data_IF_197006435235
#
_entry.id   IF_197006435235
#
_cell.length_a   1.000
_cell.length_b   1.000
_cell.length_c   1.000
_cell.angle_alpha   90.00
_cell.angle_beta   90.00
_cell.angle_gamma   90.00
#
_symmetry.space_group_name_H-M   'P 1'
#
loop_
_entity.id
_entity.type
_entity.pdbx_description
1 polymer ?
#
# COMPACT_ATOMS: atom_id res chain seq x y z
N UNK A 1 -13.17 -5.95 8.36
CA UNK A 1 -12.97 -4.68 7.54
C UNK A 1 -11.87 -4.83 6.90
N UNK A 2 -11.59 -4.27 5.34
CA UNK A 2 -10.29 -4.81 4.95
C UNK A 2 -9.92 -3.37 5.03
N UNK A 3 -8.45 -2.88 5.65
CA UNK A 3 -7.62 -1.48 4.56
C UNK A 3 -6.45 -3.09 3.97
N UNK A 4 -6.80 -2.49 2.97
CA UNK A 4 -5.83 -3.49 1.97
C UNK A 4 -4.97 -4.44 2.34
N UNK A 5 -5.13 -6.07 2.70
CA UNK A 5 -3.90 -6.59 3.06
C UNK A 5 -3.45 -7.01 2.12
N UNK A 6 -3.26 -6.99 0.39
CA UNK A 6 -2.96 -6.92 0.06
C UNK A 6 -2.79 -5.69 -1.44
N UNK A 7 -3.33 -4.81 -1.29
CA UNK A 7 -3.04 -3.56 -1.98
C UNK A 7 -2.26 -2.64 -2.28
N UNK A 8 -2.13 -2.23 -3.54
CA UNK A 8 -1.51 -1.11 -4.59
C UNK A 8 -1.61 -0.04 -4.12
N UNK A 9 -2.48 0.30 -3.10
CA UNK A 9 -2.86 1.64 -2.56
C UNK A 9 -2.09 2.21 -1.73
N UNK A 10 -1.52 1.04 -0.94
CA UNK A 10 -1.09 1.39 0.45
C UNK A 10 0.36 2.54 -0.23
N UNK A 11 1.09 2.30 -1.40
CA UNK A 11 2.00 3.03 -1.77
C UNK A 11 1.11 4.47 -2.70
N UNK A 12 -0.08 4.44 -3.13
CA UNK A 12 -0.63 5.60 -3.61
C UNK A 12 -1.14 6.38 -2.24
N UNK A 13 -1.77 6.13 -1.31
CA UNK A 13 -1.77 6.55 0.09
C UNK A 13 -0.55 7.09 0.85
N UNK A 14 -0.07 6.46 0.29
CA UNK A 14 1.29 8.00 1.08
C UNK A 14 1.11 9.67 1.15
N UNK A 15 -0.16 9.67 2.14
CA UNK A 15 -0.32 11.52 1.85
C UNK A 15 -0.64 11.06 3.68
N UNK A 16 -0.71 11.36 4.56
CA UNK A 16 -1.23 11.94 5.91
C UNK A 16 -2.32 11.44 6.26
N UNK A 17 -2.26 9.87 6.71
CA UNK A 17 -3.49 9.21 7.37
C UNK A 17 -4.11 10.68 9.06
N UNK A 18 -3.29 11.35 8.74
CA UNK A 18 -3.88 13.08 9.67
C UNK A 18 -4.28 14.15 9.15
N UNK A 19 -5.09 13.81 7.98
CA UNK A 19 -5.65 14.76 7.66
C UNK A 19 -7.09 15.18 8.47
N UNK A 20 -7.09 15.28 9.41
CA UNK A 20 -8.35 15.39 10.78
C UNK A 20 -8.06 17.45 10.33
N UNK A 21 -8.16 17.74 9.29
CA UNK A 21 -8.32 19.20 9.46
C UNK A 21 -9.61 19.70 10.37
N UNK A 22 -9.29 20.77 11.49
CA UNK A 22 -10.37 21.42 12.07
C UNK A 22 -11.12 21.83 10.59
N UNK A 23 -12.43 22.08 11.40
CA UNK A 23 -13.55 22.62 10.26
C UNK A 23 -12.77 23.45 8.87
N UNK A 24 -12.61 24.61 9.74
CA UNK A 24 -12.08 25.44 8.41
C UNK A 24 -10.74 24.89 7.36
N UNK A 25 -9.59 23.77 7.92
CA UNK A 25 -8.82 23.20 7.30
C UNK A 25 -9.68 22.48 6.06
N UNK A 26 -10.80 21.78 6.53
CA UNK A 26 -11.25 20.97 5.49
C UNK A 26 -12.09 22.04 4.51
N UNK A 27 -12.51 23.60 4.27
CA UNK A 27 -13.09 24.44 4.03
C UNK A 27 -12.04 25.15 2.89
N UNK A 28 -11.40 25.05 4.15
CA UNK A 28 -10.03 25.91 2.81
C UNK A 28 -9.28 24.87 1.70
N UNK A 29 -9.27 23.61 2.08
CA UNK A 29 -8.69 22.73 1.07
C UNK A 29 -9.57 22.40 0.09
N UNK A 30 -10.88 22.44 0.36
CA UNK A 30 -12.35 22.34 -0.55
C UNK A 30 -12.59 23.64 -1.31
N UNK A 31 -12.53 25.08 -0.85
CA UNK A 31 -12.12 26.32 -1.56
C UNK A 31 -11.08 26.38 -3.02
N UNK A 32 -9.68 25.87 -2.08
CA UNK A 32 -8.35 25.61 -3.33
C UNK A 32 -8.73 24.66 -4.67
N UNK A 33 -9.40 23.53 -4.53
CA UNK A 33 -9.88 22.89 -5.00
C UNK A 33 -10.79 23.33 -6.27
N UNK A 34 -12.07 24.09 -5.26
CA UNK A 34 -12.82 24.65 -6.46
C UNK A 34 -12.55 25.83 -7.06
N UNK A 35 -11.43 26.68 -6.96
CA UNK A 35 -10.45 27.88 -7.59
C UNK A 35 -9.73 27.31 -8.46
N UNK A 36 -8.92 26.19 -8.27
CA UNK A 36 -8.27 25.52 -9.02
C UNK A 36 -8.97 24.90 -10.13
N UNK A 37 -9.96 24.40 -10.08
CA UNK A 37 -10.74 23.41 -10.95
C UNK A 37 -11.27 24.77 -11.67
N UNK A 38 -12.15 25.95 -11.80
CA UNK A 38 -11.79 26.44 -12.35
C UNK A 38 -11.11 27.31 -13.26
N UNK A 39 -9.69 27.38 -12.96
CA UNK A 39 -8.20 27.94 -13.69
C UNK A 39 -7.70 26.82 -14.75
N UNK A 40 -7.19 25.58 -14.28
CA UNK A 40 -6.82 24.39 -15.07
C UNK A 40 -7.89 24.19 -15.78
N UNK A 41 -7.50 23.93 -17.12
CA UNK A 41 -7.31 23.37 -18.32
C UNK A 41 -6.88 21.73 -18.68
N UNK A 42 -7.81 21.27 -19.28
CA UNK A 42 -7.38 19.68 -20.16
C UNK A 42 -6.53 18.75 -19.05
N UNK A 43 -5.06 18.53 -19.25
CA UNK A 43 -4.67 17.23 -18.81
C UNK A 43 -4.43 18.09 -17.29
N UNK A 44 -4.27 19.08 -16.73
CA UNK A 44 -3.88 19.65 -15.67
C UNK A 44 -5.20 19.93 -14.65
N UNK A 45 -6.72 20.02 -15.25
CA UNK A 45 -8.05 19.99 -15.15
C UNK A 45 -8.04 18.15 -14.41
N UNK A 46 -7.72 17.40 -15.06
CA UNK A 46 -7.83 16.44 -15.05
C UNK A 46 -6.46 15.30 -14.20
N UNK A 47 -5.63 15.95 -14.20
CA UNK A 47 -4.80 15.89 -12.95
C UNK A 47 -5.44 16.27 -11.62
N UNK A 48 -6.38 17.23 -11.48
CA UNK A 48 -6.63 17.66 -10.33
C UNK A 48 -7.84 17.12 -10.09
N UNK A 49 -8.66 16.40 -11.11
CA UNK A 49 -9.88 15.65 -10.43
C UNK A 49 -9.42 14.44 -9.54
N UNK A 50 -8.03 13.73 -10.37
CA UNK A 50 -7.70 12.80 -9.84
C UNK A 50 -7.14 12.98 -7.79
N UNK A 51 -5.87 14.27 -7.78
CA UNK A 51 -6.14 14.20 -6.91
C UNK A 51 -6.89 14.48 -6.10
N UNK A 52 -8.27 15.41 -6.39
CA UNK A 52 -9.19 15.65 -5.34
C UNK A 52 -10.23 14.22 -4.71
N UNK A 53 -10.17 13.03 -6.37
CA UNK A 53 -10.83 12.15 -5.87
C UNK A 53 -9.88 11.25 -5.08
N UNK A 54 -8.51 11.22 -5.14
CA UNK A 54 -7.75 11.20 -3.87
C UNK A 54 -7.86 11.07 -2.62
N UNK A 55 -8.02 12.31 -2.22
CA UNK A 55 -8.80 13.22 -1.16
C UNK A 55 -9.66 12.92 -0.54
N UNK A 56 -11.08 12.91 -1.15
CA UNK A 56 -12.04 12.49 -1.06
C UNK A 56 -11.90 10.45 -0.20
N UNK A 57 -11.17 9.50 -1.09
CA UNK A 57 -11.38 8.62 -0.53
C UNK A 57 -10.15 8.34 0.66
N UNK A 58 -9.52 9.23 0.99
CA UNK A 58 -9.01 9.08 2.20
C UNK A 58 -9.43 9.58 3.30
N UNK A 59 -10.51 10.69 3.01
CA UNK A 59 -11.56 10.99 4.15
C UNK A 59 -12.55 10.16 4.37
N UNK A 60 -12.90 9.07 2.87
CA UNK A 60 -13.61 7.77 3.47
C UNK A 60 -13.11 6.73 4.15
N UNK A 61 -11.55 6.08 4.13
CA UNK A 61 -10.60 5.79 4.35
C UNK A 61 -10.58 5.97 6.33
N UNK A 62 -10.48 7.20 6.42
CA UNK A 62 -10.44 7.54 8.06
C UNK A 62 -11.92 7.61 8.74
N UNK A 63 -12.90 7.78 7.66
CA UNK A 63 -14.33 7.16 8.30
C UNK A 63 -14.59 5.79 8.65
N UNK A 64 -13.75 4.75 7.61
CA UNK A 64 -13.96 3.63 7.93
C UNK A 64 -13.13 2.96 9.57
N UNK A 65 -11.57 3.73 9.47
CA UNK A 65 -10.85 3.34 10.79
C UNK A 65 -12.13 3.98 12.00
N UNK A 66 -12.57 5.33 12.07
CA UNK A 66 -13.38 5.57 13.33
C UNK A 66 -14.37 5.15 13.82
N UNK A 67 -14.74 3.99 12.62
CA UNK A 67 -16.18 3.44 12.54
C UNK A 67 -17.36 4.15 12.50
N UNK A 68 -17.11 5.34 12.41
CA UNK A 68 -18.31 6.87 12.48
C UNK A 68 -19.37 6.20 11.15
N UNK A 69 -20.18 5.69 11.12
CA UNK A 69 -21.63 5.00 10.04
C UNK A 69 -22.17 6.37 9.38
N UNK A 70 -22.28 6.71 10.45
CA UNK A 70 -23.44 8.01 9.65
C UNK A 70 -22.41 9.14 8.81
N UNK A 71 -21.27 9.21 9.41
CA UNK A 71 -20.65 10.16 8.75
C UNK A 71 -19.79 9.73 7.02
N UNK A 72 -19.71 7.94 7.19
CA UNK A 72 -19.53 7.72 5.88
C UNK A 72 -20.33 7.89 5.13
N UNK A 73 -21.83 7.28 5.58
CA UNK A 73 -22.98 7.47 4.14
C UNK A 73 -23.02 9.04 3.90
N UNK A 74 -22.87 10.00 4.63
CA UNK A 74 -22.48 11.34 4.07
C UNK A 74 -21.87 11.62 3.09
N UNK A 75 -21.09 11.79 3.95
CA UNK A 75 -19.21 11.54 2.93
C UNK A 75 -19.43 10.55 1.67
N UNK A 76 -19.77 9.18 1.79
CA UNK A 76 -19.63 8.35 0.21
C UNK A 76 -20.45 8.84 -0.20
N UNK A 77 -22.00 9.38 -0.30
CA UNK A 77 -22.72 9.99 -0.66
C UNK A 77 -22.00 11.46 -1.58
N UNK A 78 -21.47 12.29 -1.53
CA UNK A 78 -20.70 13.28 -1.67
C UNK A 78 -19.70 13.02 -2.94
N UNK A 79 -18.67 12.03 -2.00
CA UNK A 79 -17.56 11.81 -2.93
C UNK A 79 -17.91 11.33 -4.18
N UNK A 80 -19.24 9.86 -4.01
CA UNK A 80 -19.86 8.91 -5.24
C UNK A 80 -20.43 10.50 -6.55
N UNK A 81 -21.04 11.19 -6.09
CA UNK A 81 -21.76 12.67 -6.59
C UNK A 81 -20.47 13.22 -7.59
N UNK A 82 -19.34 13.31 -6.99
CA UNK A 82 -18.25 14.34 -7.40
C UNK A 82 -17.59 13.10 -8.53
N UNK A 83 -17.09 11.84 -7.70
CA UNK A 83 -16.30 10.69 -8.83
C UNK A 83 -17.81 10.85 -10.30
N UNK A 84 -18.57 10.73 -10.11
CA UNK A 84 -19.55 11.03 -11.69
C UNK A 84 -19.39 11.78 -12.37
N UNK A 85 -19.47 13.04 -11.46
CA UNK A 85 -19.21 14.62 -12.36
C UNK A 85 -17.81 14.59 -13.07
N UNK A 86 -16.92 14.30 -12.59
CA UNK A 86 -15.81 13.88 -13.28
C UNK A 86 -15.26 12.97 -13.90
N UNK A 87 -16.25 12.05 -14.12
CA UNK A 87 -15.85 11.16 -14.75
C UNK A 87 -17.17 11.73 -16.61
N UNK A 88 -18.18 12.28 -16.08
CA UNK A 88 -18.90 12.96 -17.13
C UNK A 88 -18.72 14.09 -18.34
N UNK A 89 -17.46 14.20 -17.45
CA UNK A 89 -16.49 16.16 -18.17
C UNK A 89 -16.12 14.95 -19.63
N UNK A 90 -15.81 15.56 -20.62
CA UNK A 90 -15.54 14.87 -21.68
C UNK A 90 -13.91 14.88 -21.67
N UNK A 91 -12.92 15.66 -20.57
CA UNK A 91 -11.74 15.66 -20.97
C UNK A 91 -11.27 14.33 -19.87
N UNK A 92 -12.43 13.75 -19.35
CA UNK A 92 -11.80 12.70 -18.14
C UNK A 92 -12.84 11.03 -18.77
N UNK A 93 -13.03 11.27 -19.69
CA UNK A 93 -14.27 9.91 -20.50
C UNK A 93 -13.31 8.73 -20.08
N UNK A 94 -12.00 8.87 -20.82
CA UNK A 94 -11.02 7.67 -21.11
C UNK A 94 -9.88 7.66 -20.05
N UNK A 95 -9.91 8.56 -19.30
CA UNK A 95 -8.94 8.72 -17.90
C UNK A 95 -9.28 7.33 -17.01
N UNK A 96 -8.45 6.42 -17.66
CA UNK A 96 -8.47 5.23 -16.58
C UNK A 96 -7.62 5.26 -15.37
N UNK A 97 -7.17 6.25 -15.00
CA UNK A 97 -6.65 6.33 -13.54
C UNK A 97 -8.14 7.21 -12.66
N UNK A 98 -8.72 7.78 -13.33
CA UNK A 98 -10.35 8.19 -12.96
C UNK A 98 -11.33 7.26 -12.37
N UNK A 99 -11.40 6.33 -13.41
CA UNK A 99 -11.82 5.00 -13.42
C UNK A 99 -11.71 4.13 -12.40
N UNK A 100 -10.44 3.85 -12.03
CA UNK A 100 -9.39 2.85 -11.05
C UNK A 100 -9.91 3.62 -9.90
N UNK A 101 -9.54 4.47 -9.45
CA UNK A 101 -10.27 5.45 -8.22
C UNK A 101 -11.40 5.59 -7.56
N UNK A 102 -12.53 5.41 -8.96
CA UNK A 102 -14.30 5.79 -8.98
C UNK A 102 -14.34 4.05 -8.65
N UNK A 103 -14.17 2.91 -9.47
CA UNK A 103 -14.49 1.41 -8.97
C UNK A 103 -14.03 1.47 -7.20
N UNK A 104 -12.67 1.71 -7.16
CA UNK A 104 -12.36 1.56 -5.83
C UNK A 104 -13.07 2.57 -4.42
N UNK A 105 -13.22 3.76 -5.17
CA UNK A 105 -14.42 4.48 -3.95
C UNK A 105 -15.52 3.39 -3.78
N UNK A 106 -16.35 2.99 -4.56
CA UNK A 106 -17.32 1.88 -4.73
C UNK A 106 -17.48 0.61 -3.88
N UNK A 107 -15.89 0.24 -3.77
CA UNK A 107 -15.32 -1.11 -2.97
C UNK A 107 -15.52 -0.51 -1.83
N UNK A 108 -15.58 0.67 -1.74
CA UNK A 108 -14.48 1.15 -0.09
C UNK A 108 -16.00 1.36 0.77
N UNK A 109 -16.89 1.79 -0.01
CA UNK A 109 -18.29 1.72 0.37
C UNK A 109 -19.45 0.52 0.58
N UNK A 110 -18.66 -0.44 0.17
CA UNK A 110 -19.35 -2.04 0.20
C UNK A 110 -20.24 -2.13 -0.96
N UNK A 111 -20.23 -1.29 -2.00
CA UNK A 111 -20.85 -1.49 -3.12
C UNK A 111 -19.87 -2.66 -3.99
N UNK A 112 -19.36 -3.71 -3.40
CA UNK A 112 -19.02 -4.91 -4.47
C UNK A 112 -19.14 -5.21 -5.74
N UNK A 113 -20.51 -5.25 -6.25
CA UNK A 113 -21.39 -5.57 -7.36
C UNK A 113 -21.05 -4.09 -8.24
N UNK A 114 -21.74 -3.12 -8.19
CA UNK A 114 -21.14 -1.62 -8.40
C UNK A 114 -20.35 -1.40 -9.17
N UNK A 115 -18.82 -1.93 -8.21
CA UNK A 115 -18.03 -1.79 -8.21
C UNK A 115 -17.25 -2.58 -9.19
N UNK A 116 -17.58 -3.86 -9.70
CA UNK A 116 -17.11 -4.64 -10.14
C UNK A 116 -17.65 -4.27 -11.76
N UNK A 117 -19.48 -3.63 -11.63
CA UNK A 117 -19.57 -3.31 -13.25
C UNK A 117 -18.62 -1.96 -13.58
N UNK A 118 -17.91 -0.88 -12.62
CA UNK A 118 -17.01 -0.07 -12.98
C UNK A 118 -15.87 -0.80 -13.65
N UNK A 119 -14.90 -1.43 -12.79
CA UNK A 119 -14.12 -2.08 -13.66
C UNK A 119 -14.26 -2.82 -14.74
N UNK A 120 -15.30 -3.51 -14.92
CA UNK A 120 -15.80 -4.11 -16.19
C UNK A 120 -15.80 -3.34 -17.26
N UNK A 121 -16.69 -2.23 -17.29
CA UNK A 121 -17.11 -0.87 -18.05
C UNK A 121 -15.22 -0.45 -18.34
N UNK A 122 -14.72 0.08 -17.60
CA UNK A 122 -13.50 0.07 -17.79
C UNK A 122 -12.36 -0.09 -18.22
N UNK A 123 -12.62 -1.73 -18.16
CA UNK A 123 -11.69 -2.79 -18.62
C UNK A 123 -12.02 -2.54 -19.77
N UNK A 124 -13.45 -2.87 -20.65
CA UNK A 124 -13.85 -2.52 -21.83
C UNK A 124 -13.85 -1.90 -22.46
N UNK A 125 -13.69 -0.32 -21.89
CA UNK A 125 -13.01 0.75 -22.81
C UNK A 125 -11.87 1.43 -23.03
N UNK A 126 -10.44 0.53 -22.02
CA UNK A 126 -9.74 0.48 -22.57
C UNK A 126 -8.51 0.51 -23.10
N UNK A 127 -9.42 -0.21 -24.32
CA UNK A 127 -8.51 -0.66 -26.03
C UNK A 127 -8.00 -2.23 -25.30
N UNK A 128 -7.50 -2.72 -26.55
CA UNK A 128 -6.47 -3.94 -26.44
C UNK A 128 -5.18 -3.96 -25.88
N UNK A 129 -4.36 -2.87 -25.05
CA UNK A 129 -2.81 -2.46 -24.83
C UNK A 129 -2.26 -3.82 -23.97
N UNK A 130 -3.05 -4.48 -23.82
CA UNK A 130 -2.59 -5.68 -22.61
C UNK A 130 -1.74 -4.96 -21.39
N UNK A 131 -0.39 -5.68 -21.19
CA UNK A 131 0.74 -6.05 -20.75
C UNK A 131 1.84 -4.77 -21.37
N UNK A 132 1.63 -4.27 -22.15
CA UNK A 132 2.09 -2.78 -22.58
C UNK A 132 2.05 -1.39 -22.09
N UNK A 133 0.01 -1.46 -21.34
CA UNK A 133 -0.22 -0.37 -21.02
C UNK A 133 0.06 -0.37 -19.53
N UNK A 134 0.72 0.88 -19.27
CA UNK A 134 1.38 0.32 -17.45
C UNK A 134 -0.46 0.84 -16.86
N UNK A 135 -1.17 1.72 -17.67
CA UNK A 135 -2.76 2.25 -17.11
C UNK A 135 -3.70 0.76 -16.83
N UNK A 136 -3.75 0.02 -17.76
CA UNK A 136 -4.03 -1.44 -17.76
C UNK A 136 -3.82 -1.90 -16.59
N UNK A 137 -2.84 -1.80 -16.55
CA UNK A 137 -1.92 -3.24 -15.76
C UNK A 137 -1.91 -2.58 -14.18
N UNK A 138 -2.77 -1.39 -14.02
CA UNK A 138 -2.64 -0.89 -12.88
C UNK A 138 -4.14 -1.16 -12.14
N UNK A 139 -4.85 -1.18 -13.67
CA UNK A 139 -6.39 -1.42 -13.45
C UNK A 139 -6.96 -2.62 -13.21
N UNK A 140 -6.13 -3.26 -13.44
CA UNK A 140 -6.59 -5.02 -13.27
C UNK A 140 -5.35 -5.50 -12.43
N UNK A 141 -4.61 -4.73 -12.26
CA UNK A 141 -3.73 -5.66 -10.52
C UNK A 141 -5.01 -4.82 -9.44
N UNK A 142 -5.57 -3.91 -9.34
CA UNK A 142 -6.57 -3.34 -7.72
C UNK A 142 -7.41 -3.89 -8.02
N UNK A 143 -7.91 -4.59 -9.17
CA UNK A 143 -9.23 -5.22 -9.23
C UNK A 143 -8.92 -6.71 -8.78
N UNK A 144 -7.72 -7.26 -9.47
CA UNK A 144 -7.70 -8.06 -9.18
C UNK A 144 -7.40 -8.61 -7.37
N UNK A 145 -6.76 -7.66 -7.09
CA UNK A 145 -6.63 -7.62 -5.44
C UNK A 145 -7.57 -7.76 -4.35
N UNK A 146 -8.27 -6.73 -4.99
CA UNK A 146 -9.49 -6.61 -3.94
C UNK A 146 -10.55 -7.74 -4.40
N UNK A 147 -10.80 -8.49 -5.31
CA UNK A 147 -11.16 -10.04 -5.48
C UNK A 147 -10.98 -10.79 -4.73
N UNK A 148 -8.99 -10.88 -4.50
CA UNK A 148 -8.33 -11.67 -4.31
C UNK A 148 -8.66 -11.61 -2.09
N UNK A 149 -8.89 -10.11 -1.76
CA UNK A 149 -9.30 -10.20 -0.48
C UNK A 149 -10.58 -10.49 0.28
N UNK A 150 -11.40 -11.01 -1.19
CA UNK A 150 -12.87 -11.47 -0.76
C UNK A 150 -12.22 -13.32 -0.53
N UNK A 151 -11.27 -13.44 -0.72
CA UNK A 151 -11.22 -15.31 -0.70
C UNK A 151 -11.03 -15.40 0.61
N UNK A 152 -11.64 -16.61 1.08
CA UNK A 152 -11.61 -16.94 2.68
C UNK A 152 -10.51 -17.98 2.41
N UNK A 153 -9.54 -19.19 1.19
CA UNK A 153 -9.19 -19.76 1.15
C UNK A 153 -8.60 -19.28 -0.27
N UNK A 154 -7.21 -20.26 0.03
CA UNK A 154 -6.81 -20.05 -1.78
C UNK A 154 -7.57 -21.22 -2.50
N UNK A 155 -7.69 -22.63 -1.70
CA UNK A 155 -8.39 -23.74 -2.40
C UNK A 155 -10.10 -23.48 -3.33
N UNK A 156 -9.81 -23.71 -4.72
CA UNK A 156 -10.25 -22.77 -5.97
C UNK A 156 -9.95 -22.16 -6.47
N UNK A 157 -8.95 -21.14 -5.78
CA UNK A 157 -9.12 -19.61 -6.14
C UNK A 157 -8.23 -19.99 -8.31
N UNK A 158 -7.68 -20.85 -8.38
CA UNK A 158 -7.61 -20.87 -10.13
C UNK A 158 -8.70 -20.52 -10.66
N UNK A 159 -10.30 -20.74 -10.40
CA UNK A 159 -11.13 -20.46 -10.96
C UNK A 159 -11.91 -19.08 -10.92
N UNK A 160 -11.02 -18.44 -10.08
CA UNK A 160 -11.56 -17.25 -9.22
C UNK A 160 -11.69 -16.00 -10.36
N UNK A 161 -12.47 -14.86 -9.81
CA UNK A 161 -12.61 -13.85 -10.84
C UNK A 161 -11.08 -12.82 -10.78
N UNK A 162 -10.33 -13.14 -9.51
CA UNK A 162 -8.65 -12.80 -10.46
C UNK A 162 -7.93 -13.26 -11.45
N UNK A 163 -8.27 -14.44 -11.32
CA UNK A 163 -7.33 -15.03 -12.06
C UNK A 163 -7.91 -14.97 -13.76
N UNK A 164 -9.55 -14.92 -13.66
CA UNK A 164 -9.70 -14.58 -15.07
C UNK A 164 -9.49 -12.81 -15.28
N UNK A 165 -9.28 -11.88 -14.28
CA UNK A 165 -8.43 -10.50 -15.35
C UNK A 165 -7.84 -11.01 -15.23
N UNK A 166 -6.56 -11.45 -14.65
CA UNK A 166 -4.87 -11.11 -15.16
C UNK A 166 -4.76 -12.51 -15.86
N UNK A 167 -5.35 -13.38 -16.46
CA UNK A 167 -5.58 -14.09 -17.87
C UNK A 167 -5.68 -13.26 -19.21
N UNK A 168 -7.22 -12.66 -18.80
CA UNK A 168 -7.85 -11.70 -19.42
C UNK A 168 -6.64 -10.38 -20.16
N UNK A 169 -5.91 -9.80 -19.41
CA UNK A 169 -4.92 -8.77 -19.30
C UNK A 169 -3.52 -9.44 -20.18
N UNK A 170 -3.13 -10.99 -20.49
CA UNK A 170 -2.47 -11.30 -21.76
C UNK A 170 -3.26 -11.52 -22.87
N UNK A 171 -4.24 -12.07 -23.15
CA UNK A 171 -5.37 -12.12 -24.44
C UNK A 171 -4.55 -10.96 -25.47
N UNK A 172 -4.65 -9.66 -24.83
CA UNK A 172 -4.52 -8.52 -25.70
C UNK A 172 -5.99 -8.18 -26.57
N UNK A 173 -7.19 -8.94 -26.49
CA UNK A 173 -8.66 -9.03 -26.67
C UNK A 173 -9.03 -8.19 -26.22
N UNK A 174 -10.68 -7.41 -26.35
CA UNK A 174 -11.48 -7.00 -25.64
C UNK A 174 -11.68 -7.71 -24.43
N UNK A 175 -12.31 -7.02 -22.80
CA UNK A 175 -12.44 -7.52 -21.81
C UNK A 175 -13.70 -7.80 -22.50
N UNK A 176 -13.90 -9.42 -21.35
CA UNK A 176 -15.49 -9.75 -21.73
C UNK A 176 -15.08 -10.12 -19.67
N UNK A 177 -16.93 -9.80 -19.45
CA UNK A 177 -17.06 -9.98 -17.89
C UNK A 177 -17.11 -11.31 -17.19
N UNK A 178 -16.51 -11.67 -15.83
CA UNK A 178 -16.30 -13.34 -15.82
C UNK A 178 -17.54 -13.61 -15.87
N UNK A 179 -17.17 -14.86 -16.22
CA UNK A 179 -18.65 -16.06 -16.56
C UNK A 179 -18.97 -17.04 -15.57
N UNK A 180 -18.02 -17.25 -14.66
CA UNK A 180 -17.53 -18.31 -13.69
C UNK A 180 -16.78 -19.47 -14.25
N UNK A 181 -15.85 -19.30 -14.99
CA UNK A 181 -14.90 -20.45 -15.50
C UNK A 181 -13.56 -20.00 -16.01
N UNK A 182 -12.58 -20.04 -16.04
CA UNK A 182 -11.15 -20.03 -16.62
C UNK A 182 -10.67 -20.82 -17.16
N UNK A 183 -10.57 -21.37 -18.49
CA UNK A 183 -9.91 -22.33 -18.77
C UNK A 183 -8.39 -22.67 -18.77
N UNK A 184 -8.22 -23.64 -18.45
CA UNK A 184 -6.83 -23.96 -18.12
C UNK A 184 -5.81 -23.87 -18.74
N UNK A 185 -6.12 -23.77 -19.97
CA UNK A 185 -5.31 -23.90 -21.55
C UNK A 185 -5.18 -22.55 -21.53
N UNK A 186 -5.64 -20.94 -21.13
CA UNK A 186 -5.49 -19.53 -21.02
C UNK A 186 -4.49 -19.63 -19.95
N UNK A 187 -4.97 -20.10 -19.16
CA UNK A 187 -3.73 -20.07 -17.72
C UNK A 187 -2.32 -20.28 -18.04
N UNK A 188 -2.10 -21.31 -18.74
CA UNK A 188 -0.82 -21.52 -19.12
C UNK A 188 -0.22 -20.84 -20.77
N UNK A 189 -1.26 -20.14 -21.25
CA UNK A 189 -0.64 -19.38 -22.46
C UNK A 189 -0.33 -17.81 -21.34
N UNK A 190 -1.21 -17.76 -20.45
CA UNK A 190 -0.83 -16.40 -19.62
C UNK A 190 0.34 -16.18 -18.76
N UNK A 191 0.53 -17.35 -18.51
CA UNK A 191 1.83 -17.69 -17.94
C UNK A 191 3.12 -17.35 -18.58
N UNK A 192 3.12 -18.37 -19.87
CA UNK A 192 4.17 -17.90 -20.62
C UNK A 192 4.49 -16.45 -21.17
N UNK A 193 3.05 -15.82 -21.34
CA UNK A 193 2.92 -14.21 -21.80
C UNK A 193 3.58 -13.40 -20.72
N UNK A 194 3.49 -13.25 -19.20
CA UNK A 194 3.87 -12.76 -18.39
C UNK A 194 5.19 -13.35 -18.08
N UNK A 195 6.05 -14.60 -18.58
CA UNK A 195 7.36 -14.74 -18.10
C UNK A 195 8.11 -14.16 -19.49
N UNK A 196 7.90 -14.22 -20.33
CA UNK A 196 8.26 -13.73 -21.40
C UNK A 196 8.38 -12.17 -21.07
N UNK A 197 6.92 -11.50 -20.82
CA UNK A 197 7.10 -9.62 -20.85
C UNK A 197 8.14 -9.52 -19.59
N UNK A 198 7.82 -10.03 -18.48
CA UNK A 198 9.42 -9.71 -17.62
C UNK A 198 10.69 -10.03 -17.76
N UNK A 199 10.79 -11.21 -18.66
CA UNK A 199 12.03 -11.02 -19.34
C UNK A 199 12.63 -9.96 -19.90
N UNK A 200 11.66 -10.19 -21.12
CA UNK A 200 12.22 -8.59 -21.93
C UNK A 200 12.09 -7.40 -21.55
N UNK A 201 11.70 -7.26 -20.06
CA UNK A 201 11.68 -6.03 -19.55
C UNK A 201 13.24 -6.06 -18.78
N UNK A 202 13.28 -7.35 -17.92
CA UNK A 202 14.84 -7.33 -17.62
C UNK A 202 15.94 -7.33 -18.31
N UNK A 203 15.27 -7.22 -19.40
CA UNK A 203 16.83 -7.70 -20.12
C UNK A 203 17.00 -6.36 -20.75
N UNK A 204 16.26 -5.65 -20.88
CA UNK A 204 16.57 -4.08 -21.55
C UNK A 204 17.28 -3.53 -20.89
N UNK A 205 18.05 -2.61 -21.14
CA UNK A 205 19.00 -1.74 -20.83
C UNK A 205 18.33 -0.01 -20.11
N UNK A 206 18.50 0.07 -19.17
CA UNK A 206 17.98 1.32 -18.84
C UNK A 206 18.52 2.47 -20.10
N UNK A 207 17.29 3.09 -21.05
CA UNK A 207 17.54 4.41 -21.38
C UNK A 207 16.71 5.26 -20.90
N UNK A 208 17.19 6.36 -20.40
CA UNK A 208 16.36 7.62 -20.21
C UNK A 208 15.16 7.99 -19.49
N UNK A 209 14.06 7.20 -20.32
CA UNK A 209 12.62 7.44 -19.86
C UNK A 209 11.80 6.51 -18.29
N UNK A 210 12.77 6.86 -17.50
CA UNK A 210 12.76 6.17 -16.30
C UNK A 210 11.40 6.14 -15.34
N UNK A 211 10.77 6.94 -15.78
CA UNK A 211 9.16 6.98 -14.85
C UNK A 211 8.31 6.40 -15.29
N UNK A 212 7.61 5.95 -16.39
CA UNK A 212 6.74 5.30 -17.05
C UNK A 212 7.19 4.23 -17.08
N UNK A 213 8.37 3.44 -17.58
CA UNK A 213 9.21 2.34 -17.01
C UNK A 213 8.66 1.42 -15.78
N UNK A 214 9.44 2.69 -14.59
CA UNK A 214 9.02 2.13 -13.74
C UNK A 214 7.50 1.49 -13.31
N UNK A 215 6.85 2.33 -13.50
CA UNK A 215 5.40 2.33 -13.15
C UNK A 215 4.84 1.07 -13.60
N UNK A 216 5.28 0.68 -15.12
CA UNK A 216 5.40 -0.46 -15.89
C UNK A 216 5.26 -2.00 -15.37
N UNK A 217 6.93 -1.45 -14.88
CA UNK A 217 7.45 -2.91 -13.97
C UNK A 217 6.29 -3.61 -13.14
N UNK A 218 6.65 -2.32 -11.74
CA UNK A 218 5.71 -2.47 -10.46
C UNK A 218 4.77 -2.73 -10.97
N UNK A 219 3.83 -3.13 -12.08
CA UNK A 219 2.04 -3.05 -12.52
C UNK A 219 2.13 -4.09 -13.21
N UNK A 220 3.53 -4.50 -13.55
CA UNK A 220 3.79 -6.29 -14.27
C UNK A 220 3.88 -7.10 -13.38
N UNK A 221 5.15 -6.87 -12.68
CA UNK A 221 5.43 -7.76 -11.78
C UNK A 221 4.46 -8.00 -10.38
N UNK A 222 3.27 -6.62 -10.14
CA UNK A 222 2.26 -6.88 -9.10
C UNK A 222 1.67 -8.12 -9.68
N UNK A 223 1.21 -7.79 -10.98
CA UNK A 223 0.07 -9.18 -11.68
C UNK A 223 0.64 -10.10 -11.87
N UNK A 224 1.64 -10.35 -12.30
CA UNK A 224 2.11 -11.90 -12.51
C UNK A 224 2.82 -12.39 -11.47
N UNK A 225 3.02 -12.16 -10.46
CA UNK A 225 3.04 -12.45 -8.63
C UNK A 225 1.63 -12.70 -7.97
N UNK A 226 0.79 -12.00 -8.47
CA UNK A 226 -0.49 -12.45 -8.29
C UNK A 226 -1.10 -13.48 -8.61
N UNK A 227 -0.68 -13.56 -10.54
CA UNK A 227 -1.44 -14.67 -10.76
C UNK A 227 -0.45 -15.91 -10.75
N UNK A 228 0.84 -16.00 -10.00
CA UNK A 228 1.32 -17.65 -9.86
C UNK A 228 0.95 -17.56 -8.31
N UNK A 229 0.63 -16.83 -7.56
CA UNK A 229 -0.01 -17.32 -6.24
C UNK A 229 -1.06 -17.97 -6.09
N UNK A 230 -2.07 -17.31 -7.18
CA UNK A 230 -3.50 -17.87 -6.92
C UNK A 230 -3.22 -19.12 -8.24
N UNK A 231 -2.40 -19.35 -9.38
CA UNK A 231 -2.26 -20.57 -9.80
C UNK A 231 -1.48 -21.66 -9.63
N UNK A 232 -0.24 -21.55 -8.89
CA UNK A 232 0.58 -22.06 -8.01
C UNK A 232 0.99 -22.13 -7.06
N UNK A 233 0.80 -21.02 -6.25
CA UNK A 233 1.30 -21.20 -4.71
C UNK A 233 1.91 -19.78 -4.58
N UNK A 234 2.41 -19.65 -3.35
CA UNK A 234 3.61 -18.25 -2.32
C UNK A 234 4.75 -18.37 -2.80
N UNK A 235 5.39 -19.80 -2.69
CA UNK A 235 6.70 -19.98 -3.30
C UNK A 235 6.91 -19.09 -4.65
N UNK A 236 6.12 -19.36 -5.54
CA UNK A 236 6.08 -18.93 -6.53
C UNK A 236 5.64 -17.52 -6.97
N UNK A 237 5.22 -16.71 -6.58
CA UNK A 237 5.19 -15.72 -6.18
C UNK A 237 6.14 -15.14 -5.49
N UNK A 238 6.86 -15.31 -4.52
CA UNK A 238 7.90 -15.13 -4.00
C UNK A 238 9.02 -14.73 -4.86
N UNK A 239 9.13 -16.45 -5.46
CA UNK A 239 10.30 -15.96 -6.56
C UNK A 239 10.36 -14.69 -7.80
N UNK A 240 9.10 -14.16 -8.24
CA UNK A 240 8.72 -13.12 -8.89
C UNK A 240 9.64 -12.03 -8.23
N UNK A 241 9.13 -11.97 -7.11
CA UNK A 241 9.50 -10.33 -6.42
C UNK A 241 11.02 -10.43 -6.48
N UNK A 242 11.46 -11.50 -5.72
CA UNK A 242 13.48 -11.55 -5.30
C UNK A 242 13.51 -11.56 -6.39
N UNK A 243 13.49 -11.80 -7.88
CA UNK A 243 13.89 -11.95 -8.81
C UNK A 243 13.63 -10.01 -9.84
N UNK A 244 12.34 -9.70 -9.35
CA UNK A 244 12.36 -8.34 -9.66
C UNK A 244 13.38 -7.82 -8.84
N UNK A 245 13.49 -7.82 -7.53
CA UNK A 245 14.11 -7.02 -6.68
C UNK A 245 15.30 -6.89 -6.75
N UNK A 246 15.92 -7.95 -7.02
CA UNK A 246 17.42 -8.16 -7.36
C UNK A 246 18.07 -7.78 -8.83
N UNK A 247 17.09 -7.97 -9.39
CA UNK A 247 17.69 -6.55 -10.86
C UNK A 247 17.86 -5.34 -10.71
N UNK A 248 16.41 -4.67 -9.37
CA UNK A 248 16.20 -3.23 -9.29
C UNK A 248 17.52 -2.67 -8.36
N UNK A 249 18.29 -3.87 -7.39
CA UNK A 249 19.12 -3.29 -6.80
C UNK A 249 20.01 -3.25 -7.35
N UNK A 250 20.91 -4.48 -8.55
CA UNK A 250 21.62 -4.37 -9.18
C UNK A 250 22.34 -3.28 -10.12
N UNK A 251 21.12 -2.59 -10.71
CA UNK A 251 20.63 -1.41 -11.57
C UNK A 251 21.72 -0.01 -10.57
N UNK A 252 21.65 -0.32 -9.26
CA UNK A 252 22.42 0.62 -8.18
C UNK A 252 21.13 1.35 -7.55
N UNK A 253 22.12 2.55 -6.52
CA UNK A 253 20.78 3.14 -5.77
C UNK A 253 20.80 4.07 -6.96
N UNK A 254 19.47 4.62 -7.63
CA UNK A 254 19.24 5.81 -8.37
C UNK A 254 19.03 7.34 -6.89
N UNK A 255 20.52 7.86 -6.76
CA UNK A 255 20.70 8.77 -5.89
C UNK A 255 19.83 10.14 -7.12
N UNK A 256 18.79 10.24 -6.87
CA UNK A 256 18.07 11.38 -6.71
C UNK A 256 19.26 12.72 -6.89
N UNK A 257 20.32 13.25 -7.28
CA UNK A 257 21.21 14.03 -6.50
C UNK A 257 20.25 15.06 -6.41
N UNK A 258 20.32 15.10 -5.00
CA UNK A 258 19.53 16.50 -3.96
C UNK A 258 20.45 17.24 -4.84
N UNK A 259 20.56 18.29 -6.34
CA UNK A 259 20.40 19.62 -6.34
C UNK A 259 19.34 20.33 -5.97
N UNK A 260 20.04 21.29 -5.05
CA UNK A 260 19.05 22.36 -4.49
C UNK A 260 18.19 22.95 -5.15
N UNK A 261 16.96 23.06 -4.38
CA UNK A 261 15.37 23.99 -4.69
C UNK A 261 14.66 23.62 -5.45
N UNK A 262 13.83 22.45 -4.88
CA UNK A 262 12.57 22.20 -5.30
C UNK A 262 11.97 21.90 -4.12
N UNK A 263 11.22 22.94 -3.72
CA UNK A 263 10.48 22.54 -2.51
C UNK A 263 9.11 22.25 -3.42
N UNK A 264 8.84 20.76 -3.40
CA UNK A 264 7.88 20.05 -3.99
C UNK A 264 7.79 19.18 -3.55
N UNK A 265 6.78 18.41 -2.71
CA UNK A 265 6.67 17.28 -2.14
C UNK A 265 5.98 15.99 -2.98
N UNK A 266 6.84 15.53 -3.63
CA UNK A 266 6.35 14.09 -4.17
C UNK A 266 7.47 12.89 -4.30
N UNK A 267 7.75 12.51 -3.41
CA UNK A 267 8.48 11.49 -2.66
C UNK A 267 7.49 10.31 -3.45
N UNK A 268 7.70 9.88 -4.76
CA UNK A 268 7.16 8.83 -4.72
C UNK A 268 7.92 7.57 -4.76
N UNK A 269 7.04 6.36 -3.94
CA UNK A 269 8.30 5.46 -3.70
C UNK A 269 8.95 4.73 -5.02
N UNK A 270 10.16 4.54 -5.00
CA UNK A 270 11.24 4.33 -5.60
C UNK A 270 10.50 2.74 -6.36
N UNK A 271 10.83 2.15 -8.03
CA UNK A 271 10.28 0.68 -7.88
C UNK A 271 10.66 -0.26 -7.08
N UNK A 272 11.65 -0.06 -6.59
CA UNK A 272 12.28 -1.35 -6.03
C UNK A 272 11.03 -1.23 -4.07
N UNK A 273 10.94 0.05 -4.12
CA UNK A 273 10.23 0.10 -2.58
C UNK A 273 8.80 -0.29 -3.05
N UNK A 274 8.60 -0.15 -4.02
CA UNK A 274 7.00 -0.52 -4.51
C UNK A 274 6.97 -1.82 -4.32
N UNK A 275 7.60 -3.04 -5.10
CA UNK A 275 8.13 -4.16 -5.30
C UNK A 275 8.01 -4.81 -3.94
N UNK A 276 8.86 -4.28 -3.25
CA UNK A 276 9.05 -4.73 -1.89
C UNK A 276 7.89 -4.82 -0.79
N UNK A 277 7.25 -3.37 -0.96
CA UNK A 277 5.66 -3.30 -0.20
C UNK A 277 4.59 -4.53 -0.51
N UNK A 278 4.88 -4.57 -2.08
CA UNK A 278 4.00 -5.80 -3.03
C UNK A 278 4.00 -7.32 -1.50
N UNK A 279 5.30 -7.18 -2.26
CA UNK A 279 5.79 -8.70 -1.72
C UNK A 279 5.59 -8.60 -0.19
N UNK A 280 5.47 -8.13 0.84
CA UNK A 280 5.15 -7.76 2.10
C UNK A 280 4.17 -8.12 2.41
N UNK A 281 2.59 -7.24 1.35
CA UNK A 281 1.17 -7.20 1.90
C UNK A 281 0.98 -8.60 1.19
N UNK A 282 1.57 -8.90 0.34
CA UNK A 282 0.96 -10.55 -0.19
C UNK A 282 1.39 -11.53 1.36
N UNK A 283 2.68 -11.70 1.61
CA UNK A 283 3.08 -12.98 2.67
C UNK A 283 1.89 -11.98 3.63
N UNK A 284 2.24 -10.85 4.13
CA UNK A 284 0.92 -10.89 5.26
C UNK A 284 -0.25 -11.27 5.12
N UNK A 285 -1.30 -10.75 3.62
CA UNK A 285 -2.12 -11.58 3.54
C UNK A 285 -2.28 -13.07 3.49
N UNK A 286 -1.08 -13.86 3.01
CA UNK A 286 -1.50 -15.23 3.16
C UNK A 286 -1.62 -15.84 4.12
N UNK A 287 -0.73 -15.29 4.95
CA UNK A 287 -0.93 -15.70 6.86
C UNK A 287 -1.81 -15.26 7.39
N UNK A 288 -2.85 -14.24 6.94
CA UNK A 288 -3.94 -14.34 6.82
C UNK A 288 -4.78 -15.45 7.07
N UNK A 289 -4.69 -15.83 6.00
CA UNK A 289 -5.88 -17.01 5.42
C UNK A 289 -5.55 -18.00 5.06
N UNK A 290 -4.03 -18.18 6.01
CA UNK A 290 -3.55 -20.12 5.82
C UNK A 290 -2.60 -19.81 6.29
N UNK A 291 -2.41 -21.10 7.24
CA UNK A 291 -1.02 -21.52 8.16
C UNK A 291 -0.08 -21.42 7.61
N UNK A 292 0.77 -20.37 7.91
CA UNK A 292 1.85 -20.12 7.24
C UNK A 292 3.04 -19.69 8.18
N UNK A 293 4.61 -19.84 8.40
CA UNK A 293 5.33 -19.63 9.00
C UNK A 293 5.59 -17.57 8.96
N UNK A 294 6.10 -17.53 10.08
CA UNK A 294 6.32 -16.09 10.53
C UNK A 294 7.57 -15.61 9.41
N UNK A 295 9.12 -16.87 9.92
CA UNK A 295 9.84 -15.86 9.08
C UNK A 295 10.50 -15.37 7.66
N UNK A 296 9.11 -16.24 6.73
CA UNK A 296 9.33 -15.01 5.39
C UNK A 296 9.04 -13.51 5.12
N UNK A 297 8.19 -13.51 6.34
CA UNK A 297 7.64 -12.17 6.41
C UNK A 297 8.17 -11.23 7.52
N UNK A 298 8.72 -11.67 8.10
CA UNK A 298 9.69 -11.04 8.79
C UNK A 298 10.93 -10.45 7.71
N UNK A 299 11.64 -11.69 7.37
CA UNK A 299 12.95 -11.34 6.57
C UNK A 299 12.71 -10.52 5.43
N UNK A 300 11.88 -10.43 4.69
CA UNK A 300 10.99 -9.61 3.74
C UNK A 300 10.89 -7.85 4.40
N UNK A 301 10.33 -7.80 5.66
CA UNK A 301 10.27 -6.46 6.13
C UNK A 301 11.31 -6.28 6.68
N UNK A 302 12.30 -6.78 7.23
CA UNK A 302 13.95 -6.32 7.94
C UNK A 302 14.71 -5.79 6.76
N UNK A 303 14.94 -6.49 5.57
CA UNK A 303 15.20 -6.41 3.99
C UNK A 303 14.75 -5.19 3.52
N UNK A 304 13.26 -4.96 3.21
CA UNK A 304 12.72 -3.93 2.80
C UNK A 304 12.81 -2.26 3.49
N UNK A 305 13.04 -2.74 4.84
CA UNK A 305 13.36 -1.40 6.06
C UNK A 305 14.82 -1.35 6.23
N UNK A 306 15.87 -1.85 6.07
CA UNK A 306 17.22 -1.60 5.50
C UNK A 306 17.44 -0.61 4.51
N UNK A 307 16.88 -0.68 3.32
CA UNK A 307 16.58 -0.04 2.08
C UNK A 307 15.53 0.86 2.17
N UNK A 308 14.65 1.23 2.62
CA UNK A 308 13.76 2.08 3.19
C UNK A 308 13.21 2.09 4.30
N UNK A 309 13.93 2.95 5.23
CA UNK A 309 13.89 3.42 6.43
C UNK A 309 12.99 4.67 7.22
N UNK A 310 12.61 5.37 5.93
CA UNK A 310 11.78 6.13 5.76
C UNK A 310 9.83 5.42 5.79
N UNK A 311 9.87 4.35 5.75
CA UNK A 311 8.78 4.20 4.96
C UNK A 311 7.94 3.76 5.97
N UNK A 312 6.82 4.36 6.60
CA UNK A 312 5.72 4.20 7.25
C UNK A 312 4.97 2.86 7.67
N UNK A 313 4.75 2.20 6.01
CA UNK A 313 3.74 1.28 5.94
C UNK A 313 4.27 -0.10 6.12
N UNK A 314 5.78 -0.27 6.08
CA UNK A 314 6.89 -1.49 5.90
C UNK A 314 6.93 -1.01 7.65
N UNK A 315 7.15 0.15 8.32
CA UNK A 315 7.26 -0.30 10.12
C UNK A 315 6.07 -0.48 10.49
N UNK A 316 4.92 -0.43 10.24
CA UNK A 316 3.76 -0.69 10.77
C UNK A 316 3.47 -1.67 10.80
N UNK A 317 3.67 -2.44 9.53
CA UNK A 317 3.52 -3.84 9.10
C UNK A 317 4.43 -4.61 9.73
N UNK A 318 5.61 -4.53 10.40
CA UNK A 318 6.92 -4.95 11.07
C UNK A 318 6.65 -4.74 12.30
N UNK A 319 5.85 -3.60 13.10
CA UNK A 319 5.28 -3.52 14.37
C UNK A 319 4.13 -5.03 14.94
N UNK A 320 3.01 -4.75 13.74
CA UNK A 320 1.74 -5.88 13.64
C UNK A 320 2.33 -7.30 14.16
N UNK A 321 3.63 -7.49 13.50
CA UNK A 321 3.90 -9.00 13.68
C UNK A 321 4.80 -9.15 14.60
N UNK A 322 5.79 -8.17 15.42
CA UNK A 322 6.36 -8.35 16.25
C UNK A 322 5.81 -8.26 17.73
N UNK A 323 4.51 -8.21 17.57
CA UNK A 323 3.30 -8.34 18.98
C UNK A 323 3.26 -9.79 19.11
N UNK A 324 3.16 -10.52 18.11
CA UNK A 324 2.31 -11.52 18.07
C UNK A 324 3.84 -12.40 18.65
N UNK A 325 4.88 -11.91 18.06
CA UNK A 325 6.56 -12.75 18.80
C UNK A 325 6.89 -12.12 20.54
N UNK A 326 7.09 -12.97 20.69
CA UNK A 326 7.94 -12.82 22.41
C UNK A 326 9.57 -12.56 22.25
N UNK A 327 10.26 -11.95 20.81
CA UNK A 327 11.60 -11.56 20.61
C UNK A 327 11.56 -10.19 20.62
N UNK A 328 11.37 -9.80 21.98
CA UNK A 328 11.66 -8.14 22.05
C UNK A 328 13.49 -7.82 21.78
N UNK A 329 14.10 -9.07 22.53
CA UNK A 329 15.85 -8.59 22.02
C UNK A 329 16.14 -8.20 20.39
N UNK A 330 15.59 -9.21 19.70
CA UNK A 330 16.01 -9.15 18.19
C UNK A 330 15.04 -7.59 17.59
N UNK A 331 13.82 -7.68 17.81
CA UNK A 331 13.14 -6.39 17.11
C UNK A 331 13.94 -5.11 17.65
N UNK A 332 14.83 -4.85 19.15
CA UNK A 332 15.33 -3.86 19.68
C UNK A 332 16.76 -3.72 19.17
N UNK A 333 17.50 -4.59 18.40
CA UNK A 333 18.91 -4.94 17.95
C UNK A 333 18.33 -4.42 16.83
N UNK A 334 17.18 -4.85 16.13
CA UNK A 334 16.88 -4.00 14.29
C UNK A 334 16.88 -2.51 14.54
N UNK A 335 15.67 -2.26 15.55
CA UNK A 335 15.52 -0.62 15.51
C UNK A 335 16.83 0.15 15.90
N UNK A 336 18.17 -0.66 16.71
CA UNK A 336 19.11 0.59 17.11
C UNK A 336 19.62 0.02 15.96
N UNK A 337 19.79 -1.04 15.44
CA UNK A 337 20.91 -0.79 14.10
C UNK A 337 20.58 0.04 13.04
N UNK A 338 19.30 0.00 12.77
CA UNK A 338 18.93 1.07 11.57
C UNK A 338 18.82 2.50 12.23
N UNK A 339 18.38 2.61 13.24
CA UNK A 339 18.39 4.11 14.25
C UNK A 339 19.75 4.87 14.50
N UNK A 340 20.94 3.98 14.34
CA UNK A 340 22.43 4.20 13.58
C UNK A 340 22.77 4.66 12.30
N UNK A 341 21.95 4.16 11.26
CA UNK A 341 22.65 4.20 10.18
C UNK A 341 21.60 5.22 9.15
N UNK A 342 20.33 5.46 9.87
CA UNK A 342 19.01 6.06 8.96
C UNK A 342 18.95 7.59 9.75
N UNK A 343 19.26 9.35 8.80
CA UNK A 343 19.01 10.00 8.91
C UNK A 343 17.67 10.20 9.70
N UNK A 344 16.44 9.43 8.76
CA UNK A 344 15.25 9.25 9.14
C UNK A 344 14.75 9.37 10.59
N UNK A 345 13.36 10.08 10.59
CA UNK A 345 12.97 10.13 12.59
C UNK A 345 11.90 8.81 12.12
N UNK A 346 11.65 8.27 11.33
CA UNK A 346 10.22 7.49 11.19
C UNK A 346 10.90 6.01 11.86
N UNK A 347 12.27 5.26 12.32
CA UNK A 347 12.74 4.14 12.72
C UNK A 347 12.58 4.31 14.20
N UNK A 348 13.32 5.99 15.28
CA UNK A 348 12.97 6.19 16.16
C UNK A 348 11.33 6.46 16.87
N UNK A 349 10.40 6.88 15.77
CA UNK A 349 9.11 6.86 16.03
C UNK A 349 8.16 5.75 16.45
N UNK A 350 8.51 4.65 15.64
CA UNK A 350 8.01 3.36 15.74
C UNK A 350 9.26 2.49 16.61
N UNK A 351 10.25 2.60 16.75
CA UNK A 351 10.84 1.87 18.11
C UNK A 351 9.77 2.34 19.46
N UNK A 352 10.16 3.56 19.79
CA UNK A 352 9.05 4.55 20.50
C UNK A 352 7.80 3.93 20.90
N UNK A 353 6.88 3.70 19.84
CA UNK A 353 5.53 3.25 19.61
C UNK A 353 5.91 1.59 19.93
N UNK A 354 7.05 0.95 19.45
CA UNK A 354 6.86 -0.32 19.85
C UNK A 354 6.88 -0.74 21.12
N UNK A 355 7.83 -0.06 21.72
CA UNK A 355 8.27 0.01 23.45
C UNK A 355 6.90 0.01 24.24
N UNK A 356 6.10 1.40 24.09
CA UNK A 356 4.85 1.72 24.29
C UNK A 356 3.66 0.90 24.11
N UNK A 357 3.45 -0.01 23.16
CA UNK A 357 2.90 -0.97 22.90
C UNK A 357 2.91 -2.31 23.53
N UNK A 358 3.91 -2.61 23.76
CA UNK A 358 4.47 -3.65 24.73
C UNK A 358 4.35 -3.37 26.25
N UNK A 359 4.76 -2.07 27.25
CA UNK A 359 4.29 -1.47 28.00
C UNK A 359 2.69 -1.59 28.64
N UNK A 360 1.61 -1.07 27.47
CA UNK A 360 0.81 -1.52 27.22
C UNK A 360 -0.13 -2.88 27.56
N UNK A 361 0.96 -3.85 26.93
CA UNK A 361 0.34 -5.43 27.16
C UNK A 361 0.87 -5.83 28.33
N UNK A 362 1.88 -5.60 28.62
CA UNK A 362 2.39 -6.30 30.23
C UNK A 362 1.34 -5.90 31.41
N UNK A 363 0.81 -4.26 31.33
CA UNK A 363 0.32 -3.36 32.38
C UNK A 363 -0.88 -3.91 32.10
N UNK A 364 -1.59 -4.64 31.27
CA UNK A 364 -2.64 -5.46 30.91
C UNK A 364 -3.18 -6.73 31.66
N UNK A 365 -1.85 -7.36 31.32
CA UNK A 365 -1.43 -9.28 32.06
C UNK A 365 -1.39 -8.34 33.23
N UNK A 366 -0.93 -7.36 33.89
CA UNK A 366 -0.74 -7.19 35.43
C UNK A 366 -2.33 -6.74 36.10
N UNK A 367 -2.75 -6.41 35.28
CA UNK A 367 -4.60 -5.79 36.05
C UNK A 367 -5.21 -6.74 35.99
N UNK A 368 -5.37 -7.89 35.37
CA UNK A 368 -6.16 -8.85 35.16
C UNK A 368 -6.68 -9.86 36.48
N UNK A 369 -7.37 -9.31 37.19
CA UNK A 369 -7.56 -9.93 38.40
C UNK A 369 -7.92 -11.44 38.59
N UNK A 370 -7.40 -12.38 38.04
CA UNK A 370 -7.57 -13.66 38.22
C UNK A 370 -6.11 -14.19 39.35
N UNK A 371 -6.08 -14.73 40.05
CA UNK A 371 -4.60 -15.36 40.48
C UNK A 371 -3.70 -16.52 40.11
N UNK A 372 -4.02 -16.69 38.56
CA UNK A 372 -3.06 -16.89 37.59
C UNK A 372 -1.70 -16.27 37.29
N UNK A 373 -1.17 -16.33 37.58
CA UNK A 373 0.97 -15.48 37.06
C UNK A 373 0.67 -16.77 36.14
N UNK A 374 0.00 -16.17 35.10
CA UNK A 374 1.02 -16.55 34.14
C UNK A 374 2.13 -16.12 33.72
N UNK A 375 3.40 -16.94 33.60
CA UNK A 375 4.79 -16.56 33.55
C UNK A 375 5.22 -16.17 32.72
N UNK A 376 4.84 -14.49 32.58
CA UNK A 376 5.59 -13.44 31.99
C UNK A 376 6.42 -12.50 32.52
N UNK A 377 8.06 -13.11 32.54
CA UNK A 377 9.16 -12.51 33.47
C UNK A 377 8.50 -10.84 33.44
N UNK A 378 8.67 -10.29 34.95
CA UNK A 378 8.26 -9.10 34.56
C UNK A 378 9.15 -7.81 33.98
N UNK A 379 9.00 -7.35 32.65
CA UNK A 379 9.66 -6.52 32.21
C UNK A 379 9.50 -4.91 32.89
N UNK A 380 10.78 -5.04 34.06
CA UNK A 380 11.09 -3.86 35.01
C UNK A 380 11.84 -3.06 33.95
N UNK A 381 11.75 -1.58 33.97
CA UNK A 381 12.58 -0.52 33.14
C UNK A 381 12.38 -0.44 31.77
N UNK A 382 10.93 -0.49 31.42
CA UNK A 382 10.29 -0.32 29.65
C UNK A 382 10.07 1.22 30.11
N UNK A 383 9.62 1.73 31.35
CA UNK A 383 9.32 3.10 31.42
C UNK A 383 10.72 3.68 30.97
N UNK A 384 11.70 3.24 31.99
CA UNK A 384 13.31 3.94 31.91
C UNK A 384 13.79 3.87 30.08
N UNK A 385 13.41 2.56 29.55
CA UNK A 385 13.61 2.73 28.10
C UNK A 385 12.99 3.23 26.86
N UNK A 386 11.48 3.61 27.56
CA UNK A 386 10.82 4.78 26.43
C UNK A 386 11.47 5.66 26.55
N UNK A 387 11.68 6.57 27.89
CA UNK A 387 12.26 7.62 27.90
C UNK A 387 13.71 8.01 27.28
N UNK A 388 14.93 7.20 27.07
CA UNK A 388 15.79 6.86 26.60
C UNK A 388 15.56 6.99 25.20
N UNK A 389 14.38 6.62 24.73
CA UNK A 389 14.46 5.86 23.33
C UNK A 389 13.72 7.78 22.65
N UNK A 390 13.05 8.64 23.88
CA UNK A 390 12.93 9.51 23.47
C UNK A 390 14.09 10.68 23.66
N UNK A 391 14.85 10.50 24.86
CA UNK A 391 16.23 11.54 24.52
C UNK A 391 16.70 11.23 23.83
N UNK A 392 17.23 9.85 22.95
CA UNK A 392 18.12 9.98 21.76
C UNK A 392 17.19 10.55 20.76
N UNK A 393 16.44 10.12 20.33
CA UNK A 393 15.50 10.82 19.33
C UNK A 393 15.60 12.02 19.06
N UNK A 394 15.08 12.81 20.37
CA UNK A 394 15.25 14.51 20.51
C UNK A 394 17.04 14.94 19.97
N UNK A 395 17.71 14.14 20.94
CA UNK A 395 19.00 14.72 20.26
C UNK A 395 19.47 13.96 18.81
N UNK A 396 18.76 13.67 18.10
CA UNK A 396 19.12 14.01 16.55
C UNK A 396 18.45 15.14 16.15
N UNK A 397 19.53 15.15 14.97
CA UNK A 397 18.95 16.68 14.33
C UNK A 397 17.43 16.95 13.72
N UNK A 398 16.99 15.81 12.88
CA UNK A 398 15.40 15.63 12.79
C UNK A 398 14.45 15.59 13.97
N UNK A 399 14.76 14.70 14.82
CA UNK A 399 14.19 15.00 15.97
C UNK A 399 13.87 15.86 16.63
N UNK A 400 15.22 16.76 16.94
CA UNK A 400 15.28 18.36 17.82
C UNK A 400 14.27 19.00 16.74
N UNK A 401 13.72 19.33 16.09
CA UNK A 401 12.90 20.21 15.09
C UNK A 401 11.99 19.22 14.89
N UNK A 402 11.08 18.18 15.43
CA UNK A 402 9.99 17.65 15.17
C UNK A 402 8.81 17.78 16.30
N UNK A 403 8.21 18.79 15.90
CA UNK A 403 6.88 19.36 16.77
C UNK A 403 6.40 18.03 17.64
N UNK A 404 5.95 17.49 16.36
CA UNK A 404 5.30 15.90 16.97
C UNK A 404 5.78 15.47 18.07
N UNK A 405 7.46 14.90 17.73
CA UNK A 405 7.84 13.96 18.81
C UNK A 405 8.08 14.79 20.27
N UNK A 406 7.84 15.76 20.25
CA UNK A 406 8.18 16.86 21.62
C UNK A 406 6.86 16.57 21.96
N UNK A 407 5.44 16.41 21.39
CA UNK A 407 3.92 16.73 21.78
C UNK A 407 4.20 14.77 22.62
N UNK A 408 4.92 14.35 21.91
CA UNK A 408 4.00 12.88 22.25
C UNK A 408 5.53 12.52 23.35
N UNK A 409 6.65 13.10 23.50
CA UNK A 409 7.15 13.19 24.89
C UNK A 409 7.24 14.05 26.02
N UNK A 410 6.54 14.88 26.07
CA UNK A 410 5.63 16.05 27.20
C UNK A 410 4.63 14.69 27.45
N UNK A 411 3.86 14.36 26.64
CA UNK A 411 2.72 13.57 27.03
C UNK A 411 2.71 12.49 27.59
N UNK A 412 4.12 11.75 27.43
CA UNK A 412 4.60 10.77 28.26
C UNK A 412 5.04 10.88 29.45
N UNK A 413 5.58 11.93 29.58
CA UNK A 413 6.44 12.37 31.16
C UNK A 413 5.13 12.60 32.09
N UNK A 414 4.39 13.52 31.67
CA UNK A 414 3.07 13.46 32.50
C UNK A 414 1.68 12.53 32.87
#
# INVERSE_FOLDING_TARGET
>A
SGFNSVGHMDTMLRGRRQIGHCKEGEEFIQNVFHVLFQIFTGKEKSNLSVCWLQYEISKIVQCLQSKKKKKLKAQGRRSKKLAKNFLKAPDNQNNLTLWKLYAYLEWLLGNTDDARKVFDTALGTAGTGGLKSAHLCSLSLLYAQLEVELLESVEGAVTSRAVHILTKLTESAAYVPYSGQVLSVNVLKARKTYEHALQDYLSKTPVSDQVSDADQLINLVGCYALFQYLTVGIDAAVLIYTQASERLKASGPQKCEKNGEDFGIQNFPSALEAVMLLHTNLLRFHMKISVYPLNPLREALTEALKWFPSNQSLWRSYIHIQRKSHSASKARRFFDNITRSADSLEPWLFAIQAEQLRKKLTEKVQRADVGEVHCTIPETGLTNRIVALFEHAVQSENGAHCPLLWRMYLNFMV
#
